data_IF_301080123707
#
_entry.id   IF_301080123707
#
_cell.length_a   1.000
_cell.length_b   1.000
_cell.length_c   1.000
_cell.angle_alpha   90.00
_cell.angle_beta   90.00
_cell.angle_gamma   90.00
#
_symmetry.space_group_name_H-M   'P 1'
#
loop_
_entity.id
_entity.type
_entity.pdbx_description
1 polymer ?
#
# COMPACT_ATOMS: atom_id res chain seq x y z
N UNK A 1 14.24 10.36 38.42
CA UNK A 1 13.50 10.25 37.62
C UNK A 1 13.32 10.26 36.09
N UNK A 2 12.83 9.81 35.08
CA UNK A 2 13.21 9.77 33.89
C UNK A 2 12.68 10.79 33.40
N UNK A 3 13.44 11.30 31.85
CA UNK A 3 13.09 12.48 30.84
C UNK A 3 11.86 12.41 29.94
N UNK A 4 11.02 13.20 30.14
CA UNK A 4 9.70 13.01 28.88
C UNK A 4 10.28 12.89 27.78
N UNK A 5 9.90 11.32 27.34
CA UNK A 5 9.74 10.99 25.77
C UNK A 5 8.65 11.39 25.05
N UNK A 6 8.54 12.75 24.09
CA UNK A 6 7.86 13.06 23.40
C UNK A 6 7.32 11.60 22.26
N UNK A 7 6.36 10.96 22.51
CA UNK A 7 5.68 10.50 20.92
C UNK A 7 6.35 11.00 20.01
N UNK A 8 7.26 11.18 19.54
CA UNK A 8 7.50 11.89 17.96
C UNK A 8 6.83 10.96 16.81
N UNK A 9 5.77 11.48 16.42
CA UNK A 9 4.56 10.71 15.29
C UNK A 9 5.74 11.00 13.96
N UNK A 10 6.23 9.99 13.28
CA UNK A 10 7.41 9.63 12.30
C UNK A 10 6.35 10.15 11.41
N UNK A 11 7.06 10.94 10.54
CA UNK A 11 6.04 11.54 9.14
C UNK A 11 6.19 10.25 7.71
N UNK A 12 5.12 9.83 7.23
CA UNK A 12 5.21 8.86 6.65
C UNK A 12 5.90 8.84 5.41
N UNK A 13 6.16 9.93 4.70
CA UNK A 13 7.43 9.94 4.08
C UNK A 13 8.73 9.22 4.19
N UNK A 14 8.67 9.52 5.82
CA UNK A 14 10.25 8.55 6.45
C UNK A 14 10.37 7.22 6.58
N UNK A 15 8.90 6.64 7.12
CA UNK A 15 8.89 5.27 7.10
C UNK A 15 9.58 4.24 5.84
N UNK A 16 9.35 4.70 4.60
CA UNK A 16 9.68 4.17 3.16
C UNK A 16 10.98 4.66 2.88
N UNK A 17 11.75 5.62 4.07
CA UNK A 17 12.90 6.16 3.02
C UNK A 17 14.17 5.37 3.20
N UNK A 18 13.96 4.50 4.54
CA UNK A 18 15.04 4.04 4.49
C UNK A 18 15.10 2.58 4.64
N UNK A 19 14.45 1.98 3.07
CA UNK A 19 14.08 0.57 2.91
C UNK A 19 15.32 0.54 1.95
N UNK A 20 15.83 -0.47 2.37
CA UNK A 20 16.57 -1.53 1.08
C UNK A 20 16.08 -1.30 -0.67
N UNK A 21 16.72 -1.72 -0.88
CA UNK A 21 16.01 -1.92 -2.66
C UNK A 21 15.48 -3.66 -2.67
N UNK A 22 16.01 -4.52 -1.77
CA UNK A 22 15.06 -5.44 -1.21
C UNK A 22 13.85 -5.76 -0.50
N UNK A 23 14.01 -4.71 0.89
CA UNK A 23 12.74 -4.83 1.41
C UNK A 23 11.72 -3.84 0.06
N UNK A 24 11.76 -2.71 -0.65
CA UNK A 24 11.32 -2.21 -0.93
C UNK A 24 10.67 -2.80 -2.11
N UNK A 25 11.08 -4.29 -2.82
CA UNK A 25 10.97 -5.02 -3.52
C UNK A 25 9.58 -6.02 -3.14
N UNK A 26 10.07 -6.39 -1.96
CA UNK A 26 9.56 -7.38 -1.21
C UNK A 26 7.73 -6.66 -0.84
N UNK A 27 7.43 -5.34 0.03
CA UNK A 27 6.61 -4.22 -0.06
C UNK A 27 5.84 -4.20 -1.30
N UNK A 28 6.54 -3.86 -2.46
CA UNK A 28 5.81 -3.55 -3.94
C UNK A 28 5.06 -4.70 -4.20
N UNK A 29 5.83 -6.02 -4.13
CA UNK A 29 5.38 -6.73 -4.81
C UNK A 29 4.18 -7.68 -4.35
N UNK A 30 4.56 -7.41 -2.79
CA UNK A 30 3.40 -8.34 -1.72
C UNK A 30 2.04 -7.17 -1.86
N UNK A 31 2.52 -5.80 -2.10
CA UNK A 31 0.99 -4.97 -1.94
C UNK A 31 0.39 -4.88 -3.68
N UNK A 32 1.21 -5.19 -4.37
CA UNK A 32 0.16 -5.56 -5.84
C UNK A 32 -0.19 -6.93 -5.97
N UNK A 33 0.11 -7.53 -5.46
CA UNK A 33 -0.52 -8.86 -4.83
C UNK A 33 -1.48 -9.23 -3.96
N UNK A 34 -1.63 -7.72 -3.14
CA UNK A 34 -2.70 -7.40 -2.48
C UNK A 34 -4.25 -7.21 -2.95
N UNK A 35 -3.63 -6.18 -3.89
CA UNK A 35 -4.53 -5.40 -4.67
C UNK A 35 -5.06 -6.04 -5.73
N UNK A 36 -4.35 -6.93 -6.46
CA UNK A 36 -5.44 -8.65 -7.45
C UNK A 36 -6.16 -9.15 -6.80
N UNK A 37 -5.98 -9.08 -5.44
CA UNK A 37 -6.69 -10.29 -4.32
C UNK A 37 -7.90 -9.39 -4.02
N UNK A 38 -7.79 -8.16 -3.85
CA UNK A 38 -9.14 -7.62 -3.50
C UNK A 38 -10.11 -7.64 -4.72
N UNK A 39 -11.23 -8.02 -3.79
CA UNK A 39 -12.61 -8.06 -4.85
C UNK A 39 -13.40 -6.62 -5.19
N UNK A 40 -13.22 -6.89 -6.99
CA UNK A 40 -14.06 -5.63 -7.33
C UNK A 40 -15.15 -4.74 -7.19
N UNK A 41 -15.83 -5.51 -6.73
CA UNK A 41 -17.59 -5.47 -5.52
C UNK A 41 -17.22 -5.10 -4.27
N UNK A 42 -16.15 -4.70 -3.80
CA UNK A 42 -15.57 -4.46 -2.33
C UNK A 42 -16.53 -3.03 -2.22
N UNK A 43 -16.80 -2.93 -0.55
CA UNK A 43 -17.50 -1.82 -0.50
C UNK A 43 -16.34 -0.75 -0.06
N UNK A 44 -15.18 -0.82 -0.23
CA UNK A 44 -13.92 0.14 -0.42
C UNK A 44 -13.95 0.53 -1.70
N UNK A 45 -14.40 1.23 -2.75
CA UNK A 45 -13.77 1.26 -3.97
C UNK A 45 -12.51 2.54 -4.32
N UNK A 46 -12.01 2.26 -4.79
CA UNK A 46 -11.11 3.51 -5.27
C UNK A 46 -11.02 4.31 -6.20
N UNK A 47 -10.87 6.18 -6.24
CA UNK A 47 -11.23 6.73 -6.97
C UNK A 47 -10.55 6.54 -8.46
N UNK A 48 -11.08 6.84 -9.29
CA UNK A 48 -10.25 6.70 -10.85
C UNK A 48 -8.75 6.87 -10.74
N UNK A 49 -8.89 8.45 -10.56
CA UNK A 49 -7.96 9.32 -10.45
C UNK A 49 -6.58 7.91 -10.05
N UNK A 50 -7.20 8.15 -8.72
CA UNK A 50 -5.71 6.60 -7.46
C UNK A 50 -5.65 5.50 -8.34
N UNK A 51 -6.25 4.60 -9.19
CA UNK A 51 -6.16 4.13 -10.01
C UNK A 51 -5.42 3.70 -10.72
N UNK A 52 -5.47 5.22 -11.43
CA UNK A 52 -4.63 5.39 -12.71
C UNK A 52 -3.39 5.86 -12.27
N UNK A 53 -2.71 6.35 -11.45
CA UNK A 53 -1.65 6.83 -10.44
C UNK A 53 -1.13 5.13 -10.25
N UNK A 54 -1.84 4.32 -9.22
CA UNK A 54 -1.51 3.46 -9.04
C UNK A 54 -0.88 2.40 -10.11
N UNK A 55 -1.55 2.49 -11.74
CA UNK A 55 -1.78 1.71 -12.37
C UNK A 55 -0.13 2.60 -13.28
N UNK A 56 -0.04 3.84 -13.37
CA UNK A 56 1.25 4.67 -13.76
C UNK A 56 2.56 3.73 -12.79
N UNK A 57 2.79 4.13 -11.79
CA UNK A 57 3.64 3.55 -10.95
C UNK A 57 3.87 2.52 -10.74
N UNK A 58 3.14 1.38 -10.90
CA UNK A 58 3.29 -0.21 -11.55
C UNK A 58 3.91 -0.41 -12.60
N UNK A 59 3.70 0.28 -13.78
CA UNK A 59 4.22 0.62 -15.00
C UNK A 59 5.81 1.12 -15.12
N UNK A 60 5.94 2.18 -14.23
CA UNK A 60 7.25 2.73 -14.00
C UNK A 60 8.17 1.81 -13.07
N UNK A 61 7.58 1.41 -12.55
CA UNK A 61 8.38 0.27 -11.56
C UNK A 61 9.06 -1.15 -11.51
N UNK A 62 7.65 -1.47 -12.98
CA UNK A 62 8.37 -2.92 -13.66
C UNK A 62 9.68 -2.33 -15.03
N UNK A 63 8.55 -2.09 -15.58
CA UNK A 63 8.93 -1.35 -16.86
C UNK A 63 9.76 -0.41 -17.22
N UNK A 64 9.62 0.86 -16.20
CA UNK A 64 10.62 2.06 -16.89
C UNK A 64 9.68 2.72 -17.48
N UNK A 65 10.22 4.03 -17.72
CA UNK A 65 9.92 5.07 -18.53
C UNK A 65 8.76 4.34 -19.84
N UNK A 66 8.21 5.35 -19.72
CA UNK A 66 7.01 5.08 -20.54
C UNK A 66 7.29 4.80 -22.27
N UNK A 67 7.51 3.74 -22.68
CA UNK A 67 8.05 3.27 -24.23
C UNK A 67 7.36 2.77 -25.18
N UNK A 68 6.14 3.18 -25.00
CA UNK A 68 4.85 2.74 -26.06
C UNK A 68 4.48 3.96 -27.38
N UNK A 69 3.66 4.00 -27.94
CA UNK A 69 3.24 5.24 -28.68
C UNK A 69 1.87 5.26 -28.09
N UNK A 70 1.83 6.55 -28.42
CA UNK A 70 0.65 7.12 -27.83
C UNK A 70 -1.07 6.60 -27.93
N UNK A 71 -2.18 6.03 -27.54
CA UNK A 71 -3.23 5.33 -28.07
C UNK A 71 -4.40 6.00 -28.79
N UNK A 72 -4.87 5.86 -29.36
CA UNK A 72 -5.71 6.59 -30.52
C UNK A 72 -6.69 7.33 -29.71
N UNK A 73 -7.44 8.18 -29.97
CA UNK A 73 -8.12 9.65 -29.38
C UNK A 73 -9.54 8.40 -29.08
N UNK A 74 -9.43 7.02 -30.36
CA UNK A 74 -11.36 6.49 -30.02
C UNK A 74 -11.32 5.28 -28.86
N UNK A 75 -10.04 5.23 -27.91
CA UNK A 75 -9.72 4.71 -26.85
C UNK A 75 -9.87 5.77 -25.38
N UNK A 76 -10.73 6.14 -24.92
CA UNK A 76 -10.25 7.34 -24.47
C UNK A 76 -9.36 7.12 -22.82
N UNK A 77 -9.72 5.57 -22.34
CA UNK A 77 -9.78 4.72 -21.04
C UNK A 77 -7.53 4.14 -21.15
N UNK A 78 -7.45 3.73 -22.54
CA UNK A 78 -6.25 3.29 -22.70
C UNK A 78 -5.39 4.86 -22.95
N UNK A 79 -5.57 6.28 -23.36
CA UNK A 79 -5.29 6.84 -23.23
C UNK A 79 -5.02 7.73 -22.28
N UNK A 80 -5.93 7.41 -20.98
CA UNK A 80 -5.50 7.82 -19.35
C UNK A 80 -4.66 7.36 -19.15
N UNK A 81 -4.70 5.97 -19.69
CA UNK A 81 -3.75 4.80 -18.59
C UNK A 81 -2.18 5.31 -19.59
N UNK A 82 -2.33 5.39 -20.64
CA UNK A 82 -1.27 5.69 -20.99
C UNK A 82 -0.21 7.27 -20.50
N UNK A 83 -1.58 8.50 -20.97
CA UNK A 83 -1.10 9.41 -20.13
C UNK A 83 -0.50 9.73 -18.57
N UNK A 84 -1.33 9.15 -18.18
CA UNK A 84 -0.90 8.80 -16.35
C UNK A 84 0.66 7.95 -16.20
N UNK A 85 1.03 6.94 -17.20
CA UNK A 85 2.26 6.75 -16.98
C UNK A 85 3.42 7.53 -17.70
N UNK A 86 3.05 8.02 -18.72
CA UNK A 86 3.57 9.14 -19.65
C UNK A 86 4.51 10.13 -18.95
N UNK A 87 3.31 10.54 -17.91
CA UNK A 87 3.58 11.92 -16.75
C UNK A 87 4.71 12.15 -16.46
N UNK A 88 5.46 10.21 -15.97
CA UNK A 88 6.15 9.69 -14.80
C UNK A 88 7.95 10.28 -15.31
N UNK A 89 7.72 10.28 -16.74
CA UNK A 89 9.23 10.59 -17.55
C UNK A 89 10.35 10.03 -16.99
N UNK A 90 10.86 10.44 -16.16
CA UNK A 90 12.38 9.41 -16.24
C UNK A 90 12.68 8.82 -14.65
N UNK A 91 11.26 8.56 -14.04
CA UNK A 91 11.50 8.32 -12.61
C UNK A 91 12.00 7.04 -12.70
N UNK A 92 12.75 6.62 -12.06
CA UNK A 92 13.51 5.27 -11.29
C UNK A 92 12.77 4.13 -11.21
N UNK A 93 12.98 3.11 -11.32
CA UNK A 93 12.04 1.73 -11.09
C UNK A 93 12.50 2.02 -9.44
N UNK A 94 13.07 2.69 -8.59
CA UNK A 94 13.30 2.83 -7.03
C UNK A 94 12.21 3.07 -5.85
N UNK A 95 12.14 5.09 -7.10
CA UNK A 95 11.17 5.83 -6.98
C UNK A 95 9.86 5.82 -7.11
N UNK A 96 9.59 5.08 -8.62
CA UNK A 96 8.47 4.87 -8.79
C UNK A 96 7.53 3.78 -7.78
N UNK A 97 8.37 2.23 -7.27
CA UNK A 97 8.13 1.29 -6.15
C UNK A 97 7.55 2.21 -4.73
N UNK A 98 8.80 3.02 -4.21
CA UNK A 98 8.84 4.19 -3.15
C UNK A 98 7.46 4.42 -3.23
N UNK A 99 7.22 5.40 -4.20
CA UNK A 99 6.23 6.04 -4.15
C UNK A 99 4.51 5.28 -4.09
N UNK A 100 4.76 4.29 -5.31
CA UNK A 100 3.99 2.89 -4.65
C UNK A 100 3.22 2.35 -2.95
N UNK A 101 4.40 2.26 -2.94
CA UNK A 101 4.36 1.75 -1.61
C UNK A 101 3.56 2.60 -0.29
N UNK A 102 4.19 3.88 -0.02
CA UNK A 102 4.04 5.25 0.31
C UNK A 102 2.40 5.69 0.03
N UNK A 103 2.02 5.45 -1.21
CA UNK A 103 0.36 5.43 -1.79
C UNK A 103 -0.58 4.59 -0.63
N UNK A 104 -0.25 3.57 -1.15
CA UNK A 104 -0.90 2.16 -0.46
C UNK A 104 -1.14 2.11 0.95
N UNK A 105 0.07 2.36 1.68
CA UNK A 105 0.15 2.65 3.29
C UNK A 105 -1.10 3.78 3.14
N UNK A 106 -0.84 4.94 3.02
CA UNK A 106 -1.61 6.24 3.10
C UNK A 106 -3.10 6.13 2.76
N UNK A 107 -3.29 4.93 1.55
CA UNK A 107 -4.97 4.67 1.28
C UNK A 107 -4.94 3.86 2.28
N UNK A 108 -4.59 2.72 3.02
CA UNK A 108 -5.19 1.69 3.59
C UNK A 108 -5.29 2.21 5.06
N UNK A 109 -4.95 3.09 5.50
CA UNK A 109 -4.69 3.98 7.10
C UNK A 109 -5.96 5.03 6.76
N UNK A 110 -5.88 5.46 5.83
CA UNK A 110 -7.38 6.41 5.90
C UNK A 110 -8.52 5.53 5.27
N UNK A 111 -8.47 4.30 4.87
CA UNK A 111 -9.51 3.56 4.65
C UNK A 111 -10.05 3.16 6.09
N UNK A 112 -8.94 2.56 7.33
CA UNK A 112 -8.48 2.07 8.14
C UNK A 112 -9.72 3.07 9.02
N UNK A 113 -9.14 4.12 9.27
CA UNK A 113 -9.71 4.84 10.19
C UNK A 113 -11.46 5.51 10.19
N UNK A 114 -11.72 5.01 8.44
CA UNK A 114 -13.11 5.36 7.73
C UNK A 114 -14.08 4.19 8.50
N UNK A 115 -12.98 2.54 8.00
CA UNK A 115 -14.26 1.92 8.12
C UNK A 115 -13.77 0.88 9.24
N UNK A 116 -12.71 0.67 9.78
CA UNK A 116 -12.59 0.14 11.19
C UNK A 116 -13.66 -0.38 12.21
N UNK A 117 -14.82 -0.14 11.80
CA UNK A 117 -16.19 -0.63 12.42
C UNK A 117 -16.68 -1.72 12.15
N UNK A 118 -16.90 -1.58 10.53
CA UNK A 118 -17.06 -2.25 9.48
C UNK A 118 -16.60 -3.78 8.90
N UNK A 119 -14.94 -3.31 9.03
CA UNK A 119 -13.83 -4.18 8.75
C UNK A 119 -14.27 -5.90 9.11
N UNK A 120 -14.69 -6.12 10.59
CA UNK A 120 -15.15 -6.99 10.40
C UNK A 120 -16.18 -8.31 9.97
N UNK A 121 -17.10 -7.12 10.07
CA UNK A 121 -18.13 -7.71 8.97
C UNK A 121 -17.97 -7.98 7.84
N UNK A 122 -17.46 -7.33 6.80
CA UNK A 122 -16.72 -7.17 5.35
C UNK A 122 -15.76 -8.47 5.58
N UNK A 123 -14.59 -8.87 6.55
CA UNK A 123 -13.97 -10.05 6.08
C UNK A 123 -14.73 -10.79 6.79
N UNK A 124 -15.73 -11.18 7.31
CA UNK A 124 -16.54 -12.52 7.93
C UNK A 124 -16.80 -13.11 6.48
N UNK A 125 -17.05 -12.47 5.13
CA UNK A 125 -17.48 -13.06 3.79
C UNK A 125 -16.27 -13.49 3.17
N UNK A 126 -17.11 -14.96 2.40
CA UNK A 126 -15.97 -15.65 2.07
C UNK A 126 -15.25 -15.38 0.75
N UNK A 127 -15.78 -13.94 0.12
CA UNK A 127 -14.78 -13.33 -0.97
C UNK A 127 -13.43 -12.63 -0.22
N UNK A 128 -13.32 -13.03 1.23
CA UNK A 128 -11.90 -12.40 1.67
C UNK A 128 -10.95 -13.36 2.19
N UNK A 129 -11.60 -14.53 1.88
CA UNK A 129 -10.78 -15.94 2.14
C UNK A 129 -9.03 -15.64 2.17
N UNK A 130 -9.26 -15.37 1.19
CA UNK A 130 -7.88 -15.41 0.36
C UNK A 130 -6.90 -14.14 0.77
N UNK A 131 -7.91 -13.29 0.77
CA UNK A 131 -6.93 -12.04 1.38
C UNK A 131 -6.56 -12.20 2.94
N UNK A 132 -7.72 -12.97 3.45
CA UNK A 132 -7.04 -13.34 5.10
C UNK A 132 -5.91 -13.83 5.03
N UNK A 133 -6.12 -15.28 4.26
CA UNK A 133 -4.86 -15.95 3.97
C UNK A 133 -3.37 -15.84 3.65
N UNK A 134 -4.00 -14.29 2.81
CA UNK A 134 -2.41 -13.69 2.32
C UNK A 134 -2.26 -13.15 3.14
N UNK A 135 -2.42 -12.51 3.96
CA UNK A 135 -2.35 -11.25 5.18
C UNK A 135 -1.76 -12.32 6.12
N UNK A 136 -2.32 -13.44 6.84
CA UNK A 136 -2.01 -14.43 7.81
C UNK A 136 -0.70 -14.72 7.73
N UNK A 137 -0.32 -15.36 6.44
CA UNK A 137 0.97 -15.80 5.89
C UNK A 137 2.26 -14.84 5.40
N UNK A 138 1.95 -13.99 5.38
CA UNK A 138 2.89 -12.57 5.28
C UNK A 138 3.26 -11.65 6.78
N UNK A 139 2.21 -11.99 7.53
CA UNK A 139 2.59 -11.51 8.85
C UNK A 139 4.20 -11.24 9.18
N UNK A 140 5.06 -11.73 9.04
CA UNK A 140 6.23 -11.73 9.11
C UNK A 140 6.99 -11.12 8.04
N UNK A 141 6.78 -11.18 6.78
CA UNK A 141 7.66 -10.11 5.59
C UNK A 141 7.08 -8.74 5.77
N UNK A 142 6.44 -8.63 6.25
CA UNK A 142 5.95 -7.16 6.42
C UNK A 142 6.10 -6.69 7.43
N UNK A 143 6.15 -7.27 8.70
CA UNK A 143 6.18 -6.64 10.06
C UNK A 143 5.06 -6.16 10.81
N UNK A 144 4.08 -6.25 9.99
CA UNK A 144 2.48 -5.44 10.04
C UNK A 144 2.06 -6.39 11.25
N UNK A 145 2.58 -6.40 12.54
CA UNK A 145 2.07 -7.28 13.64
C UNK A 145 0.61 -6.53 13.86
N UNK A 146 -0.66 -7.05 13.52
CA UNK A 146 -1.65 -6.82 13.73
C UNK A 146 -1.92 -7.12 15.18
N UNK A 147 -1.76 -6.59 16.15
CA UNK A 147 -2.09 -6.87 17.38
C UNK A 147 -3.66 -6.45 18.15
N UNK A 148 -4.30 -7.62 17.80
CA UNK A 148 -5.55 -7.72 18.71
C UNK A 148 -5.68 -6.94 20.11
N UNK A 149 -5.97 -5.65 20.92
CA UNK A 149 -6.06 -5.34 21.43
C UNK A 149 -7.77 -4.72 22.26
N UNK A 150 -8.28 -5.15 23.02
CA UNK A 150 -9.49 -5.00 23.27
C UNK A 150 -10.27 -3.38 22.76
N UNK A 151 -9.55 -2.84 22.58
CA UNK A 151 -10.51 -1.11 22.56
C UNK A 151 -9.88 -0.71 20.64
N UNK A 152 -9.90 -1.66 19.72
CA UNK A 152 -9.35 -1.62 18.05
C UNK A 152 -8.06 -1.06 17.71
N UNK A 153 -8.31 -1.65 16.42
CA UNK A 153 -7.00 -1.62 16.10
C UNK A 153 -5.44 -0.09 16.51
N UNK A 154 -4.58 -0.58 16.75
CA UNK A 154 -3.45 0.60 16.89
C UNK A 154 -2.10 -0.23 16.56
N UNK A 155 -1.53 0.71 15.68
CA UNK A 155 -0.02 -0.10 15.01
C UNK A 155 -0.24 -0.53 13.96
N UNK A 156 0.26 -0.39 12.83
CA UNK A 156 0.46 -1.24 11.57
C UNK A 156 2.12 -0.52 11.59
N UNK A 157 2.69 -1.64 12.28
CA UNK A 157 4.19 -1.05 12.33
C UNK A 157 4.61 -1.92 10.83
N UNK A 158 5.12 -0.94 9.89
CA UNK A 158 6.10 -1.68 8.73
C UNK A 158 7.80 -1.61 9.09
N UNK A 159 8.11 -2.55 9.24
CA UNK A 159 9.83 -2.90 9.49
C UNK A 159 9.94 -2.33 11.13
N UNK A 160 10.06 -3.59 11.79
CA UNK A 160 11.83 -3.74 12.85
C UNK A 160 11.99 -2.45 13.29
N UNK A 161 11.39 -2.44 14.65
CA UNK A 161 11.90 -1.87 16.04
C UNK A 161 11.14 -2.91 16.74
N UNK A 162 11.25 -3.90 17.82
CA UNK A 162 10.75 -4.12 18.71
C UNK A 162 10.88 -2.71 19.95
N UNK A 163 10.10 -1.94 20.39
CA UNK A 163 9.56 -1.43 21.17
C UNK A 163 9.21 -2.08 22.20
N UNK A 164 10.12 -3.06 23.27
CA UNK A 164 9.15 -3.81 23.96
C UNK A 164 8.65 -3.09 24.92
N UNK A 165 7.40 -3.91 25.56
CA UNK A 165 7.01 -3.82 26.91
C UNK A 165 6.69 -5.06 28.13
N UNK A 166 7.79 -4.83 28.43
CA UNK A 166 7.11 -6.04 29.82
C UNK A 166 6.31 -5.71 30.60
N UNK A 167 5.09 -7.11 30.90
CA UNK A 167 4.32 -7.13 31.65
C UNK A 167 3.50 -5.64 31.84
#
# INVERSE_FOLDING_TARGET
MPPQGSSEVVPQQEIVADFTDDQLDRAFAAFAKFTQMLPKDGPVQTPVGEQLETYALYKQATIGPCNTPKPSLMHPILRLMWNAWNKLGNMTKREAKRTYVENFIKRTERNYEKHHKDLPAWMADKKYEGVKTFVKERREDFGITYMHTPQGLKEVSIVGKEIGFEL
#
